data_IF_368094149792
#
_entry.id   IF_368094149792
#
_cell.length_a   1.000
_cell.length_b   1.000
_cell.length_c   1.000
_cell.angle_alpha   90.00
_cell.angle_beta   90.00
_cell.angle_gamma   90.00
#
_symmetry.space_group_name_H-M   'P 1'
#
loop_
_entity.id
_entity.type
_entity.pdbx_description
1 polymer ?
#
# COMPACT_ATOMS: atom_id res chain seq x y z
N UNK A 1 68.20 -18.00 -40.41
CA UNK A 1 67.20 -18.28 -40.20
C UNK A 1 66.71 -17.82 -38.46
N UNK A 2 67.70 -17.40 -37.44
CA UNK A 2 66.89 -17.39 -36.62
C UNK A 2 66.74 -15.81 -35.82
N UNK A 3 67.41 -14.74 -36.71
CA UNK A 3 66.93 -13.44 -36.73
C UNK A 3 65.53 -12.66 -37.04
N UNK A 4 65.07 -13.60 -38.46
CA UNK A 4 63.85 -13.28 -39.23
C UNK A 4 62.76 -13.01 -38.43
N UNK A 5 62.71 -14.67 -37.61
CA UNK A 5 61.79 -15.04 -36.26
C UNK A 5 61.36 -13.91 -35.22
N UNK A 6 62.23 -13.57 -35.01
CA UNK A 6 62.71 -12.49 -33.72
C UNK A 6 61.56 -11.09 -33.83
N UNK A 7 62.36 -10.52 -35.51
CA UNK A 7 61.70 -9.76 -35.90
C UNK A 7 60.11 -9.40 -36.16
N UNK A 8 59.74 -10.61 -36.25
CA UNK A 8 58.29 -11.05 -36.64
C UNK A 8 57.28 -11.25 -35.11
N UNK A 9 58.27 -11.60 -34.13
CA UNK A 9 57.59 -12.43 -33.01
C UNK A 9 57.17 -11.19 -32.11
N UNK A 10 58.00 -10.04 -31.95
CA UNK A 10 57.70 -8.49 -31.48
C UNK A 10 55.97 -8.27 -31.47
N UNK A 11 56.20 -8.13 -32.98
CA UNK A 11 54.56 -7.64 -33.41
C UNK A 11 53.63 -8.06 -33.33
N UNK A 12 53.60 -9.68 -33.52
CA UNK A 12 52.81 -10.76 -33.05
C UNK A 12 52.18 -10.69 -31.73
N UNK A 13 53.10 -10.81 -30.91
CA UNK A 13 53.02 -10.75 -29.16
C UNK A 13 52.48 -9.65 -28.91
N UNK A 14 53.02 -8.46 -29.73
CA UNK A 14 51.90 -6.98 -29.28
C UNK A 14 50.88 -6.85 -29.86
N UNK A 15 50.02 -7.46 -30.59
CA UNK A 15 48.97 -7.56 -31.63
C UNK A 15 48.16 -8.96 -30.71
N UNK A 16 48.54 -9.83 -30.42
CA UNK A 16 47.73 -10.76 -28.85
C UNK A 16 47.55 -10.27 -28.28
N UNK A 17 49.13 -9.19 -27.42
CA UNK A 17 48.53 -8.98 -26.23
C UNK A 17 47.42 -7.44 -26.17
N UNK A 18 47.27 -6.87 -27.09
CA UNK A 18 46.52 -5.78 -27.58
C UNK A 18 45.23 -6.35 -27.72
N UNK A 19 44.87 -7.78 -28.38
CA UNK A 19 43.98 -8.17 -28.89
C UNK A 19 43.27 -8.58 -27.33
N UNK A 20 43.80 -9.20 -26.36
CA UNK A 20 43.37 -9.93 -25.42
C UNK A 20 42.74 -8.66 -24.41
N UNK A 21 43.75 -7.75 -24.08
CA UNK A 21 43.53 -6.74 -23.34
C UNK A 21 42.35 -5.81 -23.88
N UNK A 22 41.60 -5.87 -24.95
CA UNK A 22 40.70 -5.15 -25.87
C UNK A 22 39.67 -5.70 -25.71
N UNK A 23 39.90 -7.40 -25.39
CA UNK A 23 38.62 -8.35 -24.87
C UNK A 23 38.56 -7.89 -23.53
N UNK A 24 39.40 -8.00 -22.73
CA UNK A 24 39.74 -8.10 -21.41
C UNK A 24 38.76 -6.48 -21.04
N UNK A 25 38.99 -5.80 -21.61
CA UNK A 25 38.76 -3.93 -20.99
C UNK A 25 36.92 -4.56 -21.85
N UNK A 26 36.43 -5.06 -22.47
CA UNK A 26 35.44 -4.82 -23.02
C UNK A 26 34.60 -5.64 -22.33
N UNK A 27 34.85 -6.91 -21.87
CA UNK A 27 34.34 -7.78 -20.81
C UNK A 27 34.10 -6.94 -19.68
N UNK A 28 34.78 -5.98 -18.65
CA UNK A 28 34.90 -5.45 -17.67
C UNK A 28 34.29 -4.19 -17.76
N UNK A 29 34.27 -3.93 -18.72
CA UNK A 29 33.65 -2.61 -19.07
C UNK A 29 31.21 -2.98 -19.48
N UNK A 30 31.56 -4.25 -19.79
CA UNK A 30 30.45 -4.54 -19.77
C UNK A 30 29.42 -5.16 -18.21
N UNK A 31 30.42 -5.62 -17.90
CA UNK A 31 30.18 -5.94 -16.32
C UNK A 31 30.00 -4.64 -15.42
N UNK A 32 30.74 -3.88 -15.17
CA UNK A 32 30.46 -2.38 -14.96
C UNK A 32 29.46 -2.10 -14.99
N UNK A 33 28.89 -1.95 -16.36
CA UNK A 33 27.81 -1.33 -17.11
C UNK A 33 27.10 -1.87 -16.50
N UNK A 34 26.35 -3.14 -16.36
CA UNK A 34 25.45 -3.94 -15.38
C UNK A 34 25.32 -3.74 -14.10
N UNK A 35 26.65 -3.74 -13.45
CA UNK A 35 26.96 -3.46 -12.00
C UNK A 35 25.74 -2.43 -11.89
N UNK A 36 26.30 -1.38 -12.22
CA UNK A 36 26.08 -0.06 -12.18
C UNK A 36 24.56 -0.05 -12.61
N UNK A 37 23.99 -0.10 -13.28
CA UNK A 37 22.52 -0.85 -13.93
C UNK A 37 21.58 -1.12 -12.40
N UNK A 38 22.10 -2.56 -12.21
CA UNK A 38 21.51 -3.42 -10.98
C UNK A 38 21.54 -2.66 -9.58
N UNK A 39 22.16 -1.33 -9.01
CA UNK A 39 22.52 -0.51 -8.42
C UNK A 39 21.65 0.67 -8.33
N UNK A 40 21.43 1.24 -9.69
CA UNK A 40 20.15 2.11 -9.88
C UNK A 40 18.94 1.69 -9.74
N UNK A 41 18.68 0.52 -10.28
CA UNK A 41 17.67 -0.17 -10.23
C UNK A 41 16.71 -0.93 -8.91
N UNK A 42 17.91 -1.01 -8.13
CA UNK A 42 17.84 -1.27 -6.63
C UNK A 42 17.83 -0.01 -5.32
N UNK A 43 18.41 0.98 -5.84
CA UNK A 43 18.42 2.36 -5.36
C UNK A 43 17.00 2.88 -5.70
N UNK A 44 16.28 2.82 -6.92
CA UNK A 44 15.01 3.02 -7.54
C UNK A 44 13.87 2.98 -6.41
N UNK A 45 13.94 1.03 -6.47
CA UNK A 45 13.02 0.57 -5.85
C UNK A 45 12.81 0.43 -4.36
N UNK A 46 14.50 0.62 -3.70
CA UNK A 46 14.19 1.55 -2.22
C UNK A 46 12.92 3.18 -2.43
N UNK A 47 14.00 4.04 -2.86
CA UNK A 47 13.01 5.10 -3.01
C UNK A 47 11.49 4.88 -3.60
N UNK A 48 11.18 4.03 -4.02
CA UNK A 48 9.88 3.84 -4.51
C UNK A 48 9.08 3.56 -3.46
N UNK A 49 9.43 2.03 -2.15
CA UNK A 49 8.84 1.96 -1.25
C UNK A 49 8.34 2.84 0.13
N UNK A 50 9.73 3.79 -0.08
CA UNK A 50 9.84 5.29 0.51
C UNK A 50 8.62 6.09 0.14
N UNK A 51 8.26 5.98 -1.45
CA UNK A 51 7.09 6.98 -1.82
C UNK A 51 5.58 6.37 -1.11
N UNK A 52 5.88 4.93 -1.27
CA UNK A 52 4.37 4.09 -0.85
C UNK A 52 4.10 4.84 0.69
N UNK A 53 5.25 4.74 1.86
CA UNK A 53 5.03 5.17 3.24
C UNK A 53 4.53 6.33 2.97
N UNK A 54 5.19 7.34 2.01
CA UNK A 54 5.03 8.39 2.45
C UNK A 54 3.43 9.20 1.70
N UNK A 55 3.03 8.13 0.70
CA UNK A 55 1.91 8.37 0.49
C UNK A 55 0.91 8.23 1.57
N UNK A 56 0.98 7.10 2.30
CA UNK A 56 0.50 6.66 3.90
C UNK A 56 0.57 7.49 4.48
N UNK A 57 1.38 8.15 4.35
CA UNK A 57 1.36 9.29 6.09
C UNK A 57 1.11 10.02 5.75
N UNK A 58 0.54 10.58 4.26
CA UNK A 58 0.23 11.69 4.01
C UNK A 58 -1.93 11.14 4.57
N UNK A 59 -2.18 10.11 3.52
CA UNK A 59 -3.38 9.76 3.47
C UNK A 59 -3.83 10.04 5.15
N UNK A 60 -2.91 9.36 6.19
CA UNK A 60 -3.45 9.71 7.49
C UNK A 60 -3.53 10.81 8.16
N UNK A 61 -2.53 12.12 7.33
CA UNK A 61 -2.90 12.96 8.05
C UNK A 61 -3.85 13.87 7.22
N UNK A 62 -4.28 13.63 6.14
CA UNK A 62 -5.50 14.07 5.47
C UNK A 62 -6.94 13.27 5.70
N UNK A 63 -7.31 11.61 6.54
CA UNK A 63 -7.92 11.42 6.52
C UNK A 63 -9.36 11.94 7.52
N UNK A 64 -9.04 12.95 8.23
CA UNK A 64 -10.12 13.41 9.48
C UNK A 64 -10.17 14.96 9.19
N UNK A 65 -9.01 15.34 8.14
CA UNK A 65 -8.74 16.87 8.06
C UNK A 65 -10.06 17.16 6.24
N UNK A 66 -10.96 17.48 6.32
CA UNK A 66 -11.81 17.51 5.07
C UNK A 66 -11.35 18.65 4.27
N UNK A 67 -11.26 17.98 3.13
CA UNK A 67 -10.67 18.73 1.92
C UNK A 67 -9.04 19.12 1.97
N UNK A 68 -8.57 18.36 2.69
CA UNK A 68 -6.92 18.87 2.79
C UNK A 68 -6.60 17.74 1.40
N UNK A 69 -5.11 18.39 1.28
CA UNK A 69 -4.61 17.74 0.41
C UNK A 69 -2.79 17.40 0.84
N UNK A 70 -2.31 16.97 0.39
CA UNK A 70 -0.60 16.69 0.32
C UNK A 70 -0.43 16.11 -1.30
N UNK A 71 0.67 16.08 -1.18
CA UNK A 71 1.65 15.93 -2.11
C UNK A 71 2.93 14.62 -1.76
N UNK A 72 3.24 14.01 -2.61
CA UNK A 72 4.98 13.51 -2.79
C UNK A 72 5.45 13.73 -4.36
N UNK A 73 6.78 14.19 -4.17
CA UNK A 73 7.55 14.18 -5.54
C UNK A 73 7.89 13.10 -5.74
N UNK A 74 7.78 12.17 -7.02
CA UNK A 74 9.15 11.09 -7.24
C UNK A 74 9.28 11.15 -8.57
N UNK A 75 10.33 10.07 -9.03
CA UNK A 75 11.06 10.34 -10.30
C UNK A 75 10.96 8.44 -10.43
N UNK A 76 10.29 8.24 -11.32
CA UNK A 76 10.51 6.48 -11.53
C UNK A 76 11.01 6.59 -12.93
N UNK A 77 12.12 6.33 -13.11
CA UNK A 77 13.34 6.43 -13.95
C UNK A 77 13.51 4.40 -14.76
N UNK A 78 13.68 3.78 -13.62
CA UNK A 78 13.93 2.06 -13.35
C UNK A 78 12.39 1.26 -13.19
N UNK A 79 11.93 2.21 -12.73
CA UNK A 79 10.79 1.58 -11.53
C UNK A 79 9.23 2.16 -12.72
N UNK A 80 8.24 0.93 -12.48
CA UNK A 80 7.39 1.03 -13.46
C UNK A 80 5.66 1.17 -12.28
N UNK A 81 5.56 2.53 -11.84
CA UNK A 81 4.36 2.68 -11.37
C UNK A 81 2.94 2.44 -11.95
N UNK A 82 1.84 1.68 -11.26
CA UNK A 82 0.93 1.70 -11.70
C UNK A 82 -0.54 1.31 -10.83
N UNK A 83 -2.03 2.05 -11.63
CA UNK A 83 -2.74 2.47 -10.66
C UNK A 83 -3.80 1.65 -10.78
N UNK A 84 -4.32 0.61 -10.37
CA UNK A 84 -5.01 -0.41 -10.61
C UNK A 84 -6.23 -0.41 -9.97
N UNK A 85 -7.19 -0.15 -10.81
CA UNK A 85 -8.74 -0.74 -10.07
C UNK A 85 -8.90 -1.84 -10.04
N UNK A 86 -9.07 -2.82 -9.42
CA UNK A 86 -9.13 -4.03 -9.15
C UNK A 86 -10.29 -4.89 -9.58
N UNK A 87 -11.60 -4.11 -9.81
CA UNK A 87 -12.85 -4.47 -9.96
C UNK A 87 -13.30 -5.50 -9.07
N UNK A 88 -12.93 -5.49 -7.43
CA UNK A 88 -13.06 -6.14 -6.90
C UNK A 88 -13.64 -5.74 -5.26
N UNK A 89 -14.38 -5.68 -4.37
CA UNK A 89 -14.71 -4.98 -3.50
C UNK A 89 -14.14 -5.96 -2.30
N UNK A 90 -13.86 -4.91 -0.95
CA UNK A 90 -14.27 -4.81 0.22
C UNK A 90 -15.64 -4.60 0.51
N UNK A 91 -16.23 -5.93 1.29
CA UNK A 91 -17.27 -6.19 2.20
C UNK A 91 -17.58 -5.90 3.68
N UNK A 92 -17.99 -4.95 4.30
CA UNK A 92 -18.27 -5.05 5.56
C UNK A 92 -19.73 -5.48 5.67
N UNK A 93 -19.84 -6.30 6.89
CA UNK A 93 -21.31 -6.86 6.59
C UNK A 93 -21.52 -6.84 8.58
N UNK A 94 -22.21 -6.24 9.26
CA UNK A 94 -22.79 -6.54 10.44
C UNK A 94 -23.93 -7.20 10.47
N UNK A 95 -23.95 -8.04 10.94
CA UNK A 95 -24.49 -9.06 11.64
C UNK A 95 -25.04 -8.88 12.78
N UNK A 96 -26.72 -8.31 13.64
CA UNK A 96 -27.21 -8.40 14.61
C UNK A 96 -28.40 -9.29 14.76
N UNK A 97 -28.32 -10.50 13.83
CA UNK A 97 -29.01 -11.78 13.53
C UNK A 97 -30.37 -11.53 13.25
N UNK A 98 -31.26 -10.00 13.82
CA UNK A 98 -32.42 -9.56 13.01
C UNK A 98 -32.73 -8.59 11.79
N UNK A 99 -31.24 -7.98 12.17
CA UNK A 99 -31.01 -6.89 10.98
C UNK A 99 -29.98 -6.89 10.45
N UNK A 100 -29.20 -6.98 8.91
CA UNK A 100 -27.84 -7.12 8.82
C UNK A 100 -27.04 -6.11 7.63
N UNK A 101 -26.39 -4.93 7.90
CA UNK A 101 -26.12 -3.60 7.19
C UNK A 101 -24.84 -4.71 6.60
N UNK A 102 -24.69 -3.98 5.36
CA UNK A 102 -23.74 -4.22 4.38
C UNK A 102 -23.60 -3.22 3.25
N UNK A 103 -21.98 -3.22 3.38
CA UNK A 103 -21.24 -2.08 2.70
C UNK A 103 -20.09 -2.60 2.12
N UNK A 104 -20.16 -1.56 0.58
CA UNK A 104 -19.11 -2.10 -0.13
C UNK A 104 -18.10 -1.14 -0.69
N UNK A 105 -16.89 -1.06 -1.08
CA UNK A 105 -15.96 -0.77 -1.02
C UNK A 105 -14.87 -1.06 -2.20
N UNK A 106 -15.12 -0.30 -3.26
CA UNK A 106 -13.74 -0.81 -4.27
C UNK A 106 -12.07 -0.57 -3.79
N UNK A 107 -11.93 -1.99 -4.30
CA UNK A 107 -10.35 -2.22 -4.03
C UNK A 107 -9.22 -1.74 -4.71
N UNK A 108 -8.62 -0.66 -4.90
CA UNK A 108 -7.95 -0.25 -5.31
C UNK A 108 -6.39 0.14 -5.04
N UNK A 109 -5.92 -0.30 -5.71
CA UNK A 109 -3.74 -0.64 -5.37
C UNK A 109 -2.95 0.23 -5.89
N UNK A 110 -2.60 0.91 -5.76
CA UNK A 110 -1.02 1.49 -6.21
C UNK A 110 0.60 0.61 -5.95
N UNK A 111 0.85 0.31 -7.08
CA UNK A 111 1.49 -0.77 -7.11
C UNK A 111 3.17 -0.07 -7.93
N UNK A 112 4.28 -0.42 -7.93
CA UNK A 112 5.52 0.23 -7.83
C UNK A 112 6.22 -1.14 -8.49
N UNK A 113 6.45 -1.62 -10.18
CA UNK A 113 7.47 -2.40 -10.62
C UNK A 113 9.30 -2.11 -10.32
N UNK A 114 9.76 -2.95 -9.83
CA UNK A 114 11.34 -2.83 -9.77
C UNK A 114 11.42 -2.94 -11.34
N UNK A 115 13.30 -2.33 -11.22
CA UNK A 115 13.54 -3.04 -12.64
C UNK A 115 14.38 -4.78 -12.74
N UNK A 116 14.29 -4.78 -13.63
CA UNK A 116 15.18 -5.85 -14.10
C UNK A 116 15.81 -6.97 -12.96
N UNK A 117 16.76 -5.99 -12.75
CA UNK A 117 17.82 -6.54 -11.70
C UNK A 117 17.08 -6.74 -9.87
N UNK A 118 16.25 -6.05 -9.73
CA UNK A 118 15.60 -5.98 -8.81
C UNK A 118 15.00 -7.25 -8.29
N UNK A 119 15.18 -8.49 -6.78
CA UNK A 119 14.73 -9.23 -6.60
C UNK A 119 14.04 -9.03 -4.96
N UNK A 120 12.75 -9.32 -4.94
CA UNK A 120 12.52 -9.72 -3.46
C UNK A 120 12.41 -11.05 -2.76
N UNK A 121 13.17 -11.60 -2.04
CA UNK A 121 13.45 -13.02 -1.69
C UNK A 121 12.30 -13.03 -0.52
N UNK A 122 11.91 -12.64 -0.12
CA UNK A 122 10.83 -12.23 1.37
C UNK A 122 9.49 -11.52 0.60
N UNK A 123 8.85 -12.24 0.31
CA UNK A 123 7.44 -11.10 0.68
C UNK A 123 7.54 -11.14 1.78
N UNK A 124 6.69 -9.80 2.25
CA UNK A 124 6.62 -8.98 3.45
C UNK A 124 6.10 -7.74 3.73
N UNK A 125 5.13 -7.31 4.76
CA UNK A 125 4.43 -5.98 5.01
C UNK A 125 5.64 -5.61 5.74
N UNK A 126 5.77 -4.02 4.99
CA UNK A 126 6.70 -3.09 5.61
C UNK A 126 5.77 -2.02 6.72
N UNK A 127 4.57 -2.14 6.56
CA UNK A 127 3.30 -1.37 7.46
C UNK A 127 2.53 -2.34 7.08
N UNK A 128 1.77 -2.70 8.05
CA UNK A 128 -0.45 -3.63 8.44
C UNK A 128 0.79 -4.80 8.41
N UNK A 129 -0.45 -5.40 8.36
CA UNK A 129 -0.46 -6.69 8.30
C UNK A 129 -1.66 -7.69 7.34
N UNK A 130 -1.72 -8.64 7.49
CA UNK A 130 -2.76 -9.38 6.62
C UNK A 130 -4.13 -9.41 7.25
N UNK A 131 -4.22 -9.17 8.48
CA UNK A 131 -5.37 -8.91 8.99
C UNK A 131 -6.28 -7.85 8.27
N UNK A 132 -7.59 -8.19 7.76
CA UNK A 132 -8.30 -7.29 7.53
C UNK A 132 -9.41 -6.67 8.26
N UNK A 133 -9.66 -7.14 9.74
CA UNK A 133 -10.49 -6.79 10.95
C UNK A 133 -9.48 -6.45 11.74
N UNK A 134 -8.79 -5.03 12.09
CA UNK A 134 -8.03 -4.35 12.84
C UNK A 134 -9.14 -3.82 14.14
N UNK A 135 -8.88 -4.49 15.44
CA UNK A 135 -9.74 -4.21 16.66
C UNK A 135 -8.81 -2.86 17.20
N UNK A 136 -7.60 -2.52 16.77
CA UNK A 136 -7.13 -1.37 17.93
C UNK A 136 -7.19 -0.60 17.20
N UNK A 137 -6.31 0.60 17.85
CA UNK A 137 -6.16 2.03 17.56
C UNK A 137 -4.52 2.80 16.69
N UNK A 138 -3.98 1.79 17.14
CA UNK A 138 -2.34 1.88 16.58
C UNK A 138 -1.98 0.83 15.30
N UNK A 139 -2.90 0.46 14.90
CA UNK A 139 -2.62 -0.85 13.73
C UNK A 139 -2.65 0.08 12.41
N UNK A 140 -1.80 0.10 11.09
CA UNK A 140 -2.27 0.76 10.12
C UNK A 140 -2.96 -0.06 9.53
N UNK A 141 -4.32 1.25 8.68
CA UNK A 141 -5.04 0.94 7.82
C UNK A 141 -4.41 0.40 6.70
N UNK A 142 -3.76 1.37 6.08
CA UNK A 142 -2.64 1.16 4.76
C UNK A 142 -1.51 0.00 4.70
N UNK A 143 -1.70 -0.64 3.95
CA UNK A 143 -0.55 -2.09 3.84
C UNK A 143 0.25 -1.63 2.80
N UNK A 144 1.50 -1.11 2.97
CA UNK A 144 2.51 -1.23 2.30
C UNK A 144 3.28 -2.96 2.40
N UNK A 145 3.14 -3.49 1.51
CA UNK A 145 3.50 -4.84 1.44
C UNK A 145 4.92 -4.95 0.53
N UNK A 146 5.96 -5.33 0.02
CA UNK A 146 6.85 -5.80 -0.79
C UNK A 146 6.80 -7.45 -1.32
N UNK A 147 6.56 -8.03 -2.47
CA UNK A 147 6.52 -9.65 -2.81
C UNK A 147 7.51 -9.32 -4.32
N UNK A 148 7.67 -10.74 -4.86
CA UNK A 148 7.87 -11.44 -6.21
C UNK A 148 6.90 -11.57 -7.14
N UNK A 149 6.91 -11.45 -8.06
CA UNK A 149 5.79 -11.80 -9.31
C UNK A 149 5.48 -11.22 -10.55
N UNK A 150 6.88 -12.01 -11.47
CA UNK A 150 7.09 -11.75 -12.56
C UNK A 150 8.13 -10.32 -12.05
N UNK A 151 8.86 -10.43 -10.81
CA UNK A 151 9.75 -9.23 -10.85
C UNK A 151 9.11 -8.28 -9.11
N UNK A 152 9.74 -7.75 -9.04
CA UNK A 152 9.78 -6.96 -7.63
C UNK A 152 8.52 -5.59 -7.47
N UNK A 153 8.28 -6.31 -6.72
CA UNK A 153 7.15 -4.83 -6.52
C UNK A 153 6.97 -4.85 -5.28
N UNK A 154 6.20 -3.37 -4.89
CA UNK A 154 6.23 -2.64 -4.18
C UNK A 154 4.10 -2.48 -4.15
N UNK A 155 3.54 -2.58 -3.23
CA UNK A 155 1.85 -2.10 -3.09
C UNK A 155 1.64 -1.49 -1.99
N UNK A 156 0.68 -0.75 -2.25
CA UNK A 156 0.00 0.31 -1.09
C UNK A 156 -1.30 0.00 -1.79
N UNK A 157 -2.05 -0.79 -0.53
CA UNK A 157 -3.87 -1.02 -0.77
C UNK A 157 -4.49 -0.52 0.95
N UNK A 158 -5.54 -0.15 0.80
CA UNK A 158 -6.86 0.29 2.05
C UNK A 158 -7.99 -0.90 2.25
N UNK A 159 -7.38 -2.11 1.62
CA UNK A 159 -8.35 -3.31 2.11
C UNK A 159 -8.96 -3.94 3.27
N UNK A 160 -9.03 -2.70 4.20
CA UNK A 160 -9.03 -3.16 5.58
C UNK A 160 -9.77 -2.23 6.24
N UNK A 161 -10.53 -2.55 7.26
CA UNK A 161 -11.25 -2.17 8.21
C UNK A 161 -11.08 -1.97 9.26
N UNK A 162 -11.17 -0.77 10.33
CA UNK A 162 -10.63 -0.68 11.35
C UNK A 162 -11.91 -0.38 12.37
N UNK A 163 -12.05 -1.52 13.15
CA UNK A 163 -13.07 -1.67 14.26
C UNK A 163 -13.16 -1.62 15.96
N UNK A 164 -13.35 -0.44 16.09
CA UNK A 164 -12.77 -0.42 18.01
C UNK A 164 -13.63 -0.10 18.73
N UNK A 165 -13.47 -0.68 19.70
CA UNK A 165 -15.11 -0.70 20.48
C UNK A 165 -14.45 0.48 21.41
N UNK A 166 -15.22 1.92 21.92
CA UNK A 166 -14.48 2.94 22.48
C UNK A 166 -15.39 2.90 24.11
N UNK A 167 -15.43 1.97 24.41
CA UNK A 167 -16.07 1.97 25.64
C UNK A 167 -17.64 1.68 26.18
N UNK A 168 -18.16 2.18 27.16
CA UNK A 168 -19.73 2.32 27.34
C UNK A 168 -19.73 3.93 27.71
N UNK A 169 -20.93 3.98 26.84
CA UNK A 169 -21.26 5.64 27.02
C UNK A 169 -22.43 6.01 27.57
N UNK A 170 -22.70 6.85 28.60
CA UNK A 170 -24.16 7.11 29.28
C UNK A 170 -24.70 8.24 28.24
N UNK A 171 -26.00 8.02 27.54
CA UNK A 171 -26.64 9.08 26.53
C UNK A 171 -27.86 9.51 27.89
N UNK A 172 -27.95 10.98 27.82
CA UNK A 172 -29.53 11.17 28.41
C UNK A 172 -30.77 11.09 27.05
N UNK A 173 -31.63 10.37 28.16
CA UNK A 173 -32.69 10.11 26.74
C UNK A 173 -33.47 11.46 26.88
N UNK A 174 -33.75 11.93 28.19
CA UNK A 174 -34.54 13.16 27.76
C UNK A 174 -35.06 13.10 29.61
N UNK A 175 -34.95 11.82 30.16
CA UNK A 175 -35.85 11.13 31.48
C UNK A 175 -34.52 10.64 32.24
N UNK A 176 -33.59 9.70 32.03
CA UNK A 176 -32.72 9.21 32.79
C UNK A 176 -31.58 9.04 31.44
N UNK A 177 -30.54 8.64 32.43
CA UNK A 177 -29.22 7.75 31.42
C UNK A 177 -29.34 6.64 31.05
N UNK A 178 -29.13 6.11 30.18
CA UNK A 178 -28.79 4.92 29.40
C UNK A 178 -27.22 4.72 28.91
N UNK A 179 -27.21 3.59 29.68
CA UNK A 179 -25.94 3.30 28.54
C UNK A 179 -25.87 2.22 27.37
N UNK A 180 -24.75 2.63 26.43
CA UNK A 180 -24.28 2.29 25.37
C UNK A 180 -23.09 1.59 25.22
N UNK A 181 -23.01 0.58 24.75
CA UNK A 181 -21.54 0.48 23.94
C UNK A 181 -21.20 1.21 22.89
N UNK A 182 -20.65 1.88 22.85
CA UNK A 182 -20.16 2.69 21.37
C UNK A 182 -18.88 1.59 20.50
N UNK A 183 -18.65 1.49 19.49
CA UNK A 183 -18.11 0.78 18.68
C UNK A 183 -17.80 2.11 17.27
N UNK A 184 -16.81 2.79 16.84
CA UNK A 184 -16.29 2.85 15.56
C UNK A 184 -15.49 2.08 14.70
N UNK A 185 -16.37 2.16 13.10
CA UNK A 185 -16.07 1.59 12.33
C UNK A 185 -15.01 2.20 11.16
N UNK A 186 -13.82 2.11 10.50
CA UNK A 186 -13.44 3.11 9.43
C UNK A 186 -13.17 2.26 8.50
N UNK A 187 -12.87 2.79 7.75
CA UNK A 187 -12.80 2.45 5.98
C UNK A 187 -12.49 3.47 5.16
N UNK A 188 -11.72 3.53 4.38
CA UNK A 188 -10.89 4.23 3.38
C UNK A 188 -10.96 3.76 2.14
N UNK A 189 -12.05 4.51 1.81
CA UNK A 189 -11.93 4.79 -0.08
C UNK A 189 -10.95 5.13 -0.81
N UNK A 190 -10.09 4.49 -1.55
CA UNK A 190 -9.52 5.04 -2.16
C UNK A 190 -9.53 4.40 -3.76
N UNK A 191 -9.45 6.37 -3.84
CA UNK A 191 -10.16 6.20 -5.55
C UNK A 191 -8.79 7.42 -6.60
N UNK A 192 -8.88 6.76 -7.73
CA UNK A 192 -8.02 7.72 -8.96
C UNK A 192 -8.71 8.47 -9.74
N UNK A 193 -8.09 9.61 -9.10
CA UNK A 193 -8.40 11.03 -10.19
C UNK A 193 -7.50 10.56 -11.85
N UNK A 194 -7.10 11.67 -11.74
CA UNK A 194 -6.33 11.95 -13.06
C UNK A 194 -4.56 11.33 -12.93
N UNK A 195 -4.51 10.45 -13.77
CA UNK A 195 -3.00 9.75 -13.81
C UNK A 195 -2.23 10.14 -14.88
N UNK A 196 -1.11 10.90 -14.79
CA UNK A 196 -0.48 11.42 -16.31
C UNK A 196 0.98 10.58 -16.04
N UNK A 197 1.07 10.31 -17.29
CA UNK A 197 2.76 9.54 -17.43
C UNK A 197 4.07 10.27 -17.52
N UNK A 198 4.89 10.05 -17.28
CA UNK A 198 6.36 11.16 -16.61
C UNK A 198 7.13 10.09 -16.11
N UNK A 199 8.76 10.89 -16.08
CA UNK A 199 9.67 10.01 -15.41
C UNK A 199 10.11 10.86 -14.15
N UNK A 200 9.09 12.49 -13.90
CA UNK A 200 9.08 12.87 -12.68
C UNK A 200 7.55 13.35 -12.83
N UNK A 201 7.44 13.13 -11.32
CA UNK A 201 5.82 12.78 -10.95
C UNK A 201 5.70 13.47 -10.01
N UNK A 202 4.34 14.42 -9.65
CA UNK A 202 3.72 14.88 -8.41
C UNK A 202 2.66 13.77 -8.04
N UNK A 203 2.74 12.58 -7.22
CA UNK A 203 1.54 12.30 -6.61
C UNK A 203 0.96 12.79 -5.39
N UNK A 204 -0.20 13.08 -5.94
CA UNK A 204 -0.91 14.15 -4.68
C UNK A 204 -2.85 13.28 -4.13
N UNK A 205 -2.67 13.43 -3.04
CA UNK A 205 -3.48 12.89 -2.07
C UNK A 205 -4.44 13.67 -1.92
N UNK A 206 -5.52 13.62 -2.12
CA UNK A 206 -6.72 14.53 -1.74
C UNK A 206 -7.97 13.98 -1.07
N UNK A 207 -8.26 14.21 0.24
CA UNK A 207 -9.59 14.13 0.66
C UNK A 207 -11.12 14.33 0.01
N UNK A 208 -11.74 14.05 -0.41
CA UNK A 208 -12.93 14.05 -1.02
C UNK A 208 -14.13 14.39 -0.10
N UNK A 209 -14.35 13.78 1.14
CA UNK A 209 -14.85 14.14 2.02
C UNK A 209 -14.93 12.81 3.22
N UNK A 210 -15.36 12.89 4.60
CA UNK A 210 -15.78 11.96 5.33
C UNK A 210 -17.42 11.72 5.20
N UNK A 211 -17.76 9.99 4.96
CA UNK A 211 -18.92 9.91 5.18
C UNK A 211 -19.61 9.50 6.53
N UNK A 212 -20.20 9.55 7.44
CA UNK A 212 -20.58 9.04 8.80
C UNK A 212 -22.11 8.88 8.54
N UNK A 213 -22.41 7.36 8.94
CA UNK A 213 -23.73 6.69 9.39
C UNK A 213 -23.83 6.20 11.20
N UNK A 214 -24.45 6.55 11.80
CA UNK A 214 -24.82 5.75 12.87
C UNK A 214 -25.81 4.91 13.13
N UNK A 215 -25.36 3.97 13.33
CA UNK A 215 -26.41 2.66 13.57
C UNK A 215 -26.80 2.56 15.04
N UNK A 216 -28.09 3.18 15.57
CA UNK A 216 -28.23 3.13 16.56
C UNK A 216 -29.66 2.28 16.81
N UNK A 217 -29.73 1.44 18.20
CA UNK A 217 -30.32 0.16 18.30
C UNK A 217 -30.23 -1.14 18.17
N UNK A 218 -28.49 -1.60 17.96
CA UNK A 218 -28.32 -2.65 18.04
C UNK A 218 -28.07 -3.21 19.36
N UNK A 219 -29.02 -4.84 19.50
CA UNK A 219 -29.06 -4.97 20.91
C UNK A 219 -28.35 -6.60 20.59
N UNK A 220 -27.54 -7.09 21.73
CA UNK A 220 -27.09 -8.55 21.96
C UNK A 220 -25.62 -8.30 21.50
N UNK A 221 -25.09 -9.56 21.16
CA UNK A 221 -23.92 -10.74 20.51
C UNK A 221 -23.93 -10.03 19.27
N UNK A 222 -23.91 -8.97 18.82
CA UNK A 222 -23.98 -8.95 17.04
C UNK A 222 -22.08 -9.54 16.51
N UNK A 223 -21.77 -9.76 15.20
CA UNK A 223 -20.79 -10.07 14.32
C UNK A 223 -20.26 -8.96 13.20
N UNK A 224 -19.24 -8.55 13.18
CA UNK A 224 -19.02 -7.65 12.53
C UNK A 224 -17.95 -8.34 11.77
N UNK A 225 -18.60 -8.44 9.89
CA UNK A 225 -17.66 -9.38 9.93
C UNK A 225 -17.29 -8.69 8.51
N UNK A 226 -15.48 -9.12 7.94
CA UNK A 226 -14.71 -8.65 6.63
C UNK A 226 -14.98 -9.74 5.67
N UNK A 227 -14.95 -9.46 4.40
CA UNK A 227 -14.99 -10.13 3.14
C UNK A 227 -13.80 -9.18 2.22
N UNK A 228 -13.04 -10.06 1.85
CA UNK A 228 -12.21 -9.68 0.63
C UNK A 228 -11.71 -10.86 0.00
N UNK A 229 -11.29 -10.49 -1.54
CA UNK A 229 -10.72 -11.82 -2.24
C UNK A 229 -9.55 -12.73 -1.90
N UNK A 230 -9.20 -12.13 -0.81
CA UNK A 230 -7.68 -12.41 0.13
C UNK A 230 -8.17 -13.52 1.13
N UNK A 231 -9.76 -13.06 1.77
CA UNK A 231 -10.15 -14.00 3.26
C UNK A 231 -11.62 -13.42 3.29
N UNK A 232 -11.95 -14.33 4.62
CA UNK A 232 -12.34 -13.36 5.46
C UNK A 232 -12.29 -13.25 7.11
N UNK A 233 -12.52 -12.29 7.52
CA UNK A 233 -12.29 -11.97 9.34
C UNK A 233 -13.85 -11.75 9.58
N UNK A 234 -13.90 -12.00 11.11
CA UNK A 234 -14.90 -11.97 11.81
C UNK A 234 -14.79 -11.42 13.24
N UNK A 235 -15.63 -10.79 13.96
CA UNK A 235 -15.33 -10.46 15.66
C UNK A 235 -16.77 -10.17 16.00
N UNK A 236 -17.14 -11.06 17.01
CA UNK A 236 -18.49 -10.57 17.72
C UNK A 236 -18.15 -9.78 18.83
N UNK A 237 -19.27 -8.69 19.09
CA UNK A 237 -18.96 -7.73 20.07
C UNK A 237 -18.50 -8.17 21.49
N UNK A 238 -18.55 -9.58 22.03
CA UNK A 238 -18.00 -9.77 23.20
C UNK A 238 -16.28 -10.05 22.94
N UNK A 239 -15.79 -10.16 21.75
CA UNK A 239 -14.20 -10.17 21.25
C UNK A 239 -13.74 -9.00 21.33
N UNK A 240 -14.82 -7.80 20.78
CA UNK A 240 -14.35 -6.96 20.96
C UNK A 240 -13.98 -5.91 22.13
N UNK A 241 -14.75 -6.30 23.55
CA UNK A 241 -14.68 -6.27 24.56
C UNK A 241 -16.12 -5.55 25.54
N UNK A 242 -16.91 -5.63 24.28
CA UNK A 242 -18.43 -4.97 24.51
C UNK A 242 -19.23 -6.05 25.55
N UNK A 243 -20.22 -5.39 25.84
CA UNK A 243 -21.35 -6.14 26.57
C UNK A 243 -22.58 -6.03 25.76
N UNK A 244 -22.97 -7.84 25.97
CA UNK A 244 -23.86 -7.77 24.73
C UNK A 244 -25.06 -7.83 25.45
N UNK A 245 -25.48 -7.58 26.66
CA UNK A 245 -26.63 -6.98 27.41
C UNK A 245 -26.94 -5.54 27.56
N UNK A 246 -25.70 -4.71 27.19
CA UNK A 246 -26.30 -3.59 26.24
C UNK A 246 -26.61 -3.38 24.86
N UNK A 247 -27.75 -1.94 25.08
CA UNK A 247 -27.43 -1.46 23.57
C UNK A 247 -26.37 -1.01 22.93
N UNK A 248 -26.01 -1.13 21.67
CA UNK A 248 -25.16 -0.43 20.56
C UNK A 248 -25.48 0.21 19.91
N UNK A 249 -24.77 1.57 19.79
CA UNK A 249 -24.14 2.70 18.72
C UNK A 249 -23.07 1.82 17.81
N UNK A 250 -22.98 1.64 16.91
CA UNK A 250 -21.80 1.43 15.67
C UNK A 250 -21.59 3.23 15.09
N UNK A 251 -20.59 3.63 14.82
CA UNK A 251 -20.00 4.74 14.34
C UNK A 251 -19.50 4.21 13.41
N UNK A 252 -19.99 4.62 12.06
CA UNK A 252 -19.22 4.05 10.58
C UNK A 252 -19.18 5.48 9.90
N UNK A 253 -17.61 5.09 9.67
CA UNK A 253 -17.01 6.32 9.45
C UNK A 253 -16.40 5.98 7.69
N UNK A 254 -16.69 6.48 6.54
CA UNK A 254 -16.09 6.55 5.14
C UNK A 254 -15.34 7.74 5.45
N UNK A 255 -14.27 7.25 4.70
CA UNK A 255 -12.86 8.24 4.03
C UNK A 255 -12.84 8.20 3.09
N UNK A 256 -13.00 9.07 2.05
CA UNK A 256 -12.93 9.04 1.04
C UNK A 256 -12.03 9.48 0.24
N UNK A 257 -10.31 9.05 -0.39
CA UNK A 257 -9.57 9.64 -0.29
C UNK A 257 -9.51 9.51 -2.24
N UNK A 258 -8.85 10.50 -2.65
CA UNK A 258 -8.40 10.28 -4.01
C UNK A 258 -7.11 10.92 -4.53
N UNK A 259 -6.19 9.75 -5.09
CA UNK A 259 -4.96 9.73 -5.37
C UNK A 259 -4.98 10.36 -7.10
N UNK A 260 -3.90 11.43 -7.37
CA UNK A 260 -4.27 11.55 -8.88
C UNK A 260 -2.13 12.17 -8.76
N UNK A 261 -2.13 11.63 -10.49
CA UNK A 261 -0.86 11.77 -10.43
C UNK A 261 -0.75 12.80 -12.12
N UNK A 262 0.35 14.01 -11.54
CA UNK A 262 0.60 15.07 -12.74
C UNK A 262 2.09 14.71 -12.54
N UNK A 263 2.56 15.68 -13.79
CA UNK A 263 4.10 15.61 -14.70
C UNK A 263 4.19 16.23 -13.44
N UNK A 264 5.67 16.50 -13.43
CA UNK A 264 6.33 17.42 -12.87
C UNK A 264 6.57 18.49 -14.54
N UNK A 265 6.79 19.45 -14.72
CA UNK A 265 7.48 20.68 -15.85
C UNK A 265 8.87 20.49 -15.75
#
# INVERSE_FOLDING_TARGET
MKEKNRALSIPLSTIILASVLIVIVGVASFAANNAVNAQLEETQFEQAKNVMLAIDGIVKKVLFVRQSSGYVKSSFWKTTPQFIRTGENLTLIIDAGTENWTYQIPINVIKVKGGPHVGVTVSKNIIGNDSLLLTDTSSSIGRVSIYQSDGAWVSLDYSRVRCVYTGIWEYFNGSDYESFNVVEITMINLTFGTVETGTQVFIMIRNLGVNSESITDISGNFEVKVVSPEGEEAKSLEELGGDPSKRTIINLVFVNVEVSVMRSG
#
